data_IF_330193285344
#
_entry.id   IF_330193285344
#
_cell.length_a   1.000
_cell.length_b   1.000
_cell.length_c   1.000
_cell.angle_alpha   90.00
_cell.angle_beta   90.00
_cell.angle_gamma   90.00
#
_symmetry.space_group_name_H-M   'P 1'
#
loop_
_entity.id
_entity.type
_entity.pdbx_description
1 polymer ?
#
# COMPACT_ATOMS: atom_id res chain seq x y z
N UNK A 1 -12.60 -11.92 4.86
CA UNK A 1 -11.90 -11.66 3.38
C UNK A 1 -12.45 -12.73 2.67
N UNK A 2 -12.94 -12.12 1.67
CA UNK A 2 -13.20 -13.40 0.27
C UNK A 2 -12.59 -12.96 -1.11
N UNK A 3 -12.65 -13.88 -2.05
CA UNK A 3 -12.12 -13.79 -3.36
C UNK A 3 -13.58 -13.20 -4.21
N UNK A 4 -13.89 -11.81 -4.54
CA UNK A 4 -15.03 -11.69 -5.48
C UNK A 4 -14.77 -12.29 -6.86
N UNK A 5 -15.55 -12.13 -8.02
CA UNK A 5 -15.79 -13.05 -9.13
C UNK A 5 -14.52 -11.57 -10.16
N UNK A 6 -14.52 -10.46 -9.63
CA UNK A 6 -13.68 -9.43 -10.41
C UNK A 6 -12.14 -10.15 -9.85
N UNK A 7 -11.43 -11.21 -8.89
CA UNK A 7 -10.81 -11.47 -8.57
C UNK A 7 -9.82 -10.38 -7.53
N UNK A 8 -10.48 -9.50 -6.25
CA UNK A 8 -10.38 -8.24 -5.83
C UNK A 8 -10.78 -9.47 -4.30
N UNK A 9 -9.54 -8.44 -3.63
CA UNK A 9 -10.08 -9.04 -1.89
C UNK A 9 -11.11 -8.24 -1.25
N UNK A 10 -12.08 -8.51 -1.01
CA UNK A 10 -12.94 -7.85 0.18
C UNK A 10 -13.22 -8.61 1.58
N UNK A 11 -13.47 -7.31 2.00
CA UNK A 11 -13.45 -7.68 3.49
C UNK A 11 -14.22 -6.95 4.08
N UNK A 12 -15.28 -8.00 4.32
CA UNK A 12 -17.00 -7.73 5.19
C UNK A 12 -17.11 -6.71 5.92
N UNK A 13 -17.66 -5.48 6.02
CA UNK A 13 -18.11 -4.58 7.48
C UNK A 13 -19.56 -4.63 7.79
N UNK A 14 -19.93 -4.61 8.78
CA UNK A 14 -21.22 -4.80 9.18
C UNK A 14 -21.13 -4.43 10.52
N UNK A 15 -22.35 -3.31 10.74
CA UNK A 15 -22.25 -2.64 12.02
C UNK A 15 -23.79 -3.40 12.85
N UNK A 16 -24.27 -3.13 13.96
CA UNK A 16 -25.12 -3.43 14.28
C UNK A 16 -25.68 -2.25 15.60
N UNK A 17 -27.19 -2.11 16.17
CA UNK A 17 -27.33 -0.76 16.73
C UNK A 17 -28.30 -1.17 18.34
N UNK A 18 -27.90 -1.22 19.26
CA UNK A 18 -29.26 -1.52 20.20
C UNK A 18 -30.39 -0.38 21.07
N UNK A 19 -31.35 -0.31 21.44
CA UNK A 19 -31.73 0.45 21.57
C UNK A 19 -33.53 -0.27 22.70
N UNK A 20 -33.63 0.55 23.48
CA UNK A 20 -34.74 -0.06 24.28
C UNK A 20 -35.64 0.69 24.04
N UNK A 21 -36.79 0.44 23.25
CA UNK A 21 -38.23 0.67 22.85
C UNK A 21 -39.01 0.30 23.64
N UNK A 22 -40.29 1.24 24.11
CA UNK A 22 -41.33 0.95 25.26
C UNK A 22 -41.94 -0.36 25.15
N UNK A 23 -42.15 -0.75 24.12
CA UNK A 23 -42.75 -2.35 24.33
C UNK A 23 -41.50 -3.62 24.15
N UNK A 24 -40.71 -3.19 23.99
CA UNK A 24 -39.46 -3.92 23.27
C UNK A 24 -38.16 -3.46 23.90
N UNK A 25 -37.67 -3.39 25.18
CA UNK A 25 -36.50 -3.31 25.73
C UNK A 25 -35.44 -3.98 25.01
N UNK A 26 -34.10 -3.50 25.06
CA UNK A 26 -33.05 -4.57 24.18
C UNK A 26 -33.44 -4.62 22.45
N UNK A 27 -34.22 -4.39 22.08
CA UNK A 27 -34.00 -4.05 20.56
C UNK A 27 -32.89 -4.24 19.87
N UNK A 28 -32.21 -4.96 19.00
CA UNK A 28 -31.22 -5.01 18.18
C UNK A 28 -31.68 -5.11 16.90
N UNK A 29 -30.71 -3.72 16.03
CA UNK A 29 -31.12 -4.12 14.77
C UNK A 29 -29.38 -4.08 13.49
N UNK A 30 -29.22 -4.65 12.92
CA UNK A 30 -27.96 -4.98 11.91
C UNK A 30 -28.23 -4.25 11.10
N UNK A 31 -27.06 -3.16 10.91
CA UNK A 31 -27.34 -2.72 9.43
C UNK A 31 -26.96 -3.45 8.01
N UNK A 32 -27.52 -2.66 6.59
CA UNK A 32 -26.69 -3.84 5.43
C UNK A 32 -24.88 -3.89 5.87
N UNK A 33 -24.50 -5.22 5.30
CA UNK A 33 -23.05 -5.30 5.06
C UNK A 33 -22.46 -4.86 3.55
N UNK A 34 -21.49 -4.01 3.89
CA UNK A 34 -20.60 -3.12 2.92
C UNK A 34 -19.01 -3.79 2.44
N UNK A 35 -18.82 -3.88 1.84
CA UNK A 35 -17.37 -4.90 1.92
C UNK A 35 -16.43 -3.33 1.79
N UNK A 36 -15.11 -3.33 1.82
CA UNK A 36 -14.07 -2.46 1.69
C UNK A 36 -13.16 -3.73 1.07
N UNK A 37 -12.43 -2.93 -0.17
CA UNK A 37 -11.11 -3.36 -0.68
C UNK A 37 -10.22 -2.99 0.00
N UNK A 38 -9.19 -3.76 -0.24
CA UNK A 38 -8.03 -3.09 0.59
C UNK A 38 -6.82 -3.00 -0.38
N UNK A 39 -5.91 -1.63 -0.80
CA UNK A 39 -5.16 -1.65 -2.01
C UNK A 39 -4.05 -2.64 -2.26
N UNK A 40 -4.41 -2.65 -3.58
CA UNK A 40 -3.01 -4.03 -3.96
C UNK A 40 -1.89 -3.13 -3.65
N UNK A 41 -0.80 -4.10 -3.00
CA UNK A 41 0.41 -3.52 -3.36
C UNK A 41 1.14 -3.07 -4.29
N UNK A 42 1.46 -1.92 -5.03
CA UNK A 42 2.29 -1.93 -6.02
C UNK A 42 3.91 -2.34 -6.00
N UNK A 43 4.55 -3.12 -6.92
CA UNK A 43 5.77 -3.48 -6.63
C UNK A 43 6.89 -2.20 -7.40
N UNK A 44 7.61 -1.64 -6.05
CA UNK A 44 7.84 -0.58 -6.44
C UNK A 44 9.16 -0.47 -7.61
N UNK A 45 9.52 0.29 -8.79
CA UNK A 45 10.21 0.21 -9.45
C UNK A 45 11.86 0.77 -9.20
N UNK A 46 12.86 -0.03 -9.12
CA UNK A 46 14.31 0.29 -8.41
C UNK A 46 15.33 0.79 -9.95
N UNK A 47 15.54 2.32 -10.27
CA UNK A 47 15.90 3.26 -10.80
C UNK A 47 17.27 3.07 -10.66
N UNK A 48 18.55 3.55 -10.99
CA UNK A 48 19.88 3.65 -10.84
C UNK A 48 20.41 4.93 -11.81
N UNK A 49 21.29 5.82 -11.46
CA UNK A 49 21.60 6.64 -12.62
C UNK A 49 22.87 6.90 -11.67
N UNK A 50 23.91 7.85 -12.61
CA UNK A 50 24.97 9.01 -11.98
C UNK A 50 24.89 10.03 -12.80
N UNK A 51 25.15 10.90 -11.78
CA UNK A 51 24.76 12.38 -11.68
C UNK A 51 23.56 12.83 -12.45
N UNK A 52 22.63 11.91 -12.53
CA UNK A 52 21.17 12.51 -12.82
C UNK A 52 21.30 11.86 -14.71
N UNK A 53 22.49 10.72 -15.04
CA UNK A 53 22.16 10.29 -16.39
C UNK A 53 22.67 8.90 -15.70
N UNK A 54 21.72 7.75 -17.32
CA UNK A 54 22.46 6.33 -17.24
C UNK A 54 23.31 6.29 -17.10
N UNK A 55 24.78 7.43 -17.79
CA UNK A 55 26.15 6.93 -17.47
C UNK A 55 27.22 8.13 -17.58
N UNK A 56 27.72 7.63 -17.09
CA UNK A 56 28.95 9.08 -17.42
C UNK A 56 30.21 8.81 -17.65
N UNK A 57 30.94 9.77 -18.26
CA UNK A 57 32.26 9.53 -18.81
C UNK A 57 32.96 10.46 -17.45
N UNK A 58 34.41 9.75 -17.37
CA UNK A 58 35.03 10.17 -16.49
C UNK A 58 35.88 11.51 -17.17
N UNK A 59 35.97 12.45 -17.03
CA UNK A 59 36.51 13.52 -17.64
C UNK A 59 38.15 13.56 -17.06
N UNK A 60 38.13 13.53 -15.58
CA UNK A 60 39.16 13.97 -15.19
C UNK A 60 39.83 12.58 -13.52
N UNK A 61 40.78 12.12 -13.49
CA UNK A 61 41.17 11.09 -12.85
C UNK A 61 40.50 10.97 -11.41
N UNK A 62 40.22 12.75 -10.49
CA UNK A 62 39.76 12.97 -9.37
C UNK A 62 38.67 12.96 -9.43
N UNK A 63 37.53 12.85 -10.38
CA UNK A 63 36.19 13.49 -10.54
C UNK A 63 35.54 12.48 -9.66
N UNK A 64 34.67 13.59 -8.96
CA UNK A 64 33.52 12.42 -7.86
C UNK A 64 32.58 12.46 -8.88
N UNK A 65 32.05 11.02 -8.46
CA UNK A 65 30.21 10.75 -9.13
C UNK A 65 29.52 10.78 -8.26
N UNK A 66 28.21 11.20 -8.06
CA UNK A 66 27.15 10.76 -7.22
C UNK A 66 26.29 9.63 -8.11
N UNK A 67 26.07 8.60 -7.23
CA UNK A 67 25.47 6.97 -7.58
C UNK A 67 23.93 7.71 -6.67
N UNK A 68 22.77 7.68 -7.43
CA UNK A 68 21.72 7.77 -7.06
C UNK A 68 20.64 6.35 -7.11
N UNK A 69 20.00 6.08 -6.64
CA UNK A 69 19.01 4.82 -6.54
C UNK A 69 17.89 5.18 -5.86
N UNK A 70 17.07 5.24 -6.99
CA UNK A 70 15.38 5.94 -6.94
C UNK A 70 14.58 4.90 -7.20
N UNK A 71 13.58 4.92 -5.60
CA UNK A 71 12.14 3.72 -5.84
C UNK A 71 11.02 4.66 -4.76
N UNK A 72 10.50 4.10 -5.23
CA UNK A 72 9.03 4.27 -4.22
C UNK A 72 9.04 3.21 -3.03
N UNK A 73 7.71 3.63 -2.05
CA UNK A 73 7.64 2.65 -1.24
C UNK A 73 6.01 2.19 -1.30
N UNK A 74 5.87 0.99 -1.36
CA UNK A 74 4.99 -0.02 -1.32
C UNK A 74 3.71 0.42 0.06
N UNK A 75 2.92 0.59 -0.65
CA UNK A 75 1.51 1.41 -0.17
C UNK A 75 1.45 0.14 1.13
N UNK A 76 1.66 -1.35 1.65
CA UNK A 76 1.61 -1.96 2.74
C UNK A 76 2.78 -2.02 3.33
N UNK A 77 4.26 -1.62 2.55
CA UNK A 77 4.87 -1.89 3.85
C UNK A 77 4.93 -1.86 4.62
N UNK A 78 5.73 -2.79 5.82
CA UNK A 78 5.56 -2.63 7.08
C UNK A 78 7.30 -2.19 7.49
N UNK A 79 8.35 -3.06 6.39
CA UNK A 79 9.53 -2.72 6.41
C UNK A 79 10.09 -2.03 4.95
N UNK A 80 11.32 -1.37 4.94
CA UNK A 80 11.92 -0.86 3.71
C UNK A 80 13.61 -0.59 3.99
N UNK A 81 13.92 -1.42 2.94
CA UNK A 81 15.85 -1.89 2.94
C UNK A 81 16.02 -1.51 1.70
N UNK A 82 17.31 -0.72 1.23
CA UNK A 82 17.65 -0.70 -0.35
C UNK A 82 19.29 -1.02 -0.16
N UNK A 83 19.27 -2.15 -1.14
CA UNK A 83 20.96 -2.90 -0.42
C UNK A 83 21.53 -2.16 -2.07
N UNK A 84 22.69 -2.28 -2.06
CA UNK A 84 23.54 -1.93 -3.11
C UNK A 84 24.98 -2.88 -3.00
N UNK A 85 25.71 -3.76 -3.78
CA UNK A 85 26.64 -4.33 -3.79
C UNK A 85 27.31 -4.83 -4.69
#
# INVERSE_FOLDING_TARGET
AYLSEDKTVKVPNKAAYKADLPNKPGFTKDSNEVPVTPPTPEEPEIKKDVNGKESATLAKRDEVFTYNVKTSVAQDATAFSVTDT
#
